data_IF_754201546189
#
_entry.id   IF_754201546189
#
_cell.length_a   1.000
_cell.length_b   1.000
_cell.length_c   1.000
_cell.angle_alpha   90.00
_cell.angle_beta   90.00
_cell.angle_gamma   90.00
#
_symmetry.space_group_name_H-M   'P 1'
#
loop_
_entity.id
_entity.type
_entity.pdbx_description
1 polymer ?
#
# COMPACT_ATOMS: atom_id res chain seq x y z
N UNK A 1 -4.61 -20.99 20.37
CA UNK A 1 -3.12 -21.18 20.42
C UNK A 1 -2.78 -20.62 18.80
N UNK A 2 -3.48 -21.09 17.81
CA UNK A 2 -3.28 -20.71 16.40
C UNK A 2 -3.60 -19.24 15.84
N UNK A 3 -3.96 -18.61 16.75
CA UNK A 3 -4.75 -17.07 16.33
C UNK A 3 -3.10 -16.35 16.53
N UNK A 4 -3.13 -16.83 18.10
CA UNK A 4 -1.47 -15.83 18.22
C UNK A 4 -0.65 -16.21 17.08
N UNK A 5 -0.34 -17.12 16.92
CA UNK A 5 0.74 -17.62 15.94
C UNK A 5 0.61 -16.88 14.69
N UNK A 6 -0.31 -16.49 14.44
CA UNK A 6 -0.86 -15.90 12.47
C UNK A 6 -0.69 -14.16 13.32
N UNK A 7 -1.24 -14.18 14.11
CA UNK A 7 -1.33 -12.28 14.55
C UNK A 7 0.38 -11.40 14.44
N UNK A 8 1.24 -11.58 14.69
CA UNK A 8 2.23 -10.86 14.58
C UNK A 8 2.26 -10.82 12.63
N UNK A 9 1.74 -11.76 11.46
CA UNK A 9 2.29 -11.47 10.32
C UNK A 9 0.76 -10.84 10.45
N UNK A 10 -0.01 -10.84 10.71
CA UNK A 10 -1.59 -10.43 10.44
C UNK A 10 -1.09 -8.44 10.39
N UNK A 11 -0.55 -8.40 11.56
CA UNK A 11 -0.47 -7.01 12.08
C UNK A 11 0.71 -6.22 11.41
N UNK A 12 1.79 -7.08 10.84
CA UNK A 12 2.53 -6.48 9.97
C UNK A 12 2.59 -6.16 8.81
N UNK A 13 1.41 -7.37 7.68
CA UNK A 13 0.72 -7.08 6.62
C UNK A 13 -0.04 -5.58 7.01
N UNK A 14 -0.91 -5.59 7.99
CA UNK A 14 -2.04 -4.37 8.03
C UNK A 14 -1.38 -3.28 8.24
N UNK A 15 -0.14 -3.36 9.36
CA UNK A 15 0.58 -1.90 9.27
C UNK A 15 1.39 -1.31 7.61
N UNK A 16 1.75 -2.47 7.42
CA UNK A 16 2.48 -1.71 6.05
C UNK A 16 1.76 -1.23 4.90
N UNK A 17 0.45 -2.26 5.16
CA UNK A 17 -0.28 -1.60 4.37
C UNK A 17 -1.18 -0.41 4.20
N UNK A 18 -1.67 -0.11 5.19
CA UNK A 18 -1.58 1.15 5.71
C UNK A 18 -0.84 2.49 5.96
N UNK A 19 0.66 2.05 6.16
CA UNK A 19 1.28 2.88 6.13
C UNK A 19 1.50 3.47 4.27
N UNK A 20 1.81 2.88 3.61
CA UNK A 20 1.47 2.97 2.11
C UNK A 20 0.78 3.79 1.84
N UNK A 21 -0.36 3.12 2.28
CA UNK A 21 -2.01 3.49 1.39
C UNK A 21 -1.77 5.31 2.43
N UNK A 22 -1.39 5.90 3.78
CA UNK A 22 -1.29 6.91 4.13
C UNK A 22 -0.56 7.87 3.48
N UNK A 23 0.55 7.16 3.41
CA UNK A 23 1.82 7.86 2.49
C UNK A 23 1.56 8.49 1.43
N UNK A 24 0.54 8.12 0.55
CA UNK A 24 0.29 8.45 -0.54
C UNK A 24 -1.30 9.05 -0.99
N UNK A 25 -2.38 8.26 -0.22
CA UNK A 25 -3.69 8.98 -0.04
C UNK A 25 -3.43 10.30 0.74
N UNK A 26 -2.58 10.60 1.39
CA UNK A 26 -2.64 12.34 2.15
C UNK A 26 -2.19 13.22 1.15
N UNK A 27 -0.77 12.98 0.56
CA UNK A 27 -0.13 14.14 -0.32
C UNK A 27 -1.36 14.23 -1.46
N UNK A 28 -2.05 13.08 -2.08
CA UNK A 28 -3.01 13.26 -3.10
C UNK A 28 -3.83 13.76 -3.07
N UNK A 29 -4.55 13.61 -1.61
CA UNK A 29 -6.04 14.36 -1.62
C UNK A 29 -5.74 15.84 -0.96
N UNK A 30 -4.67 16.06 -0.40
CA UNK A 30 -4.15 17.58 -0.36
C UNK A 30 -4.00 18.31 -1.35
N UNK A 31 -3.21 17.51 -2.82
CA UNK A 31 -2.88 18.16 -3.89
C UNK A 31 -4.49 18.27 -4.63
N UNK A 32 -5.07 17.44 -4.71
CA UNK A 32 -6.48 17.08 -5.24
C UNK A 32 -7.29 18.37 -4.21
N UNK A 33 -7.24 18.58 -3.29
CA UNK A 33 -8.69 19.53 -2.64
C UNK A 33 -7.62 20.91 -2.99
N UNK A 34 -6.37 21.30 -3.03
CA UNK A 34 -5.90 23.03 -3.29
C UNK A 34 -5.95 23.19 -4.65
N UNK A 35 -5.78 22.21 -5.34
CA UNK A 35 -6.23 22.42 -6.67
C UNK A 35 -7.15 21.85 -7.06
N UNK A 36 -8.44 21.84 -6.61
CA UNK A 36 -10.11 21.68 -7.27
C UNK A 36 -10.18 22.11 -8.50
N UNK A 37 -10.72 21.00 -9.85
CA UNK A 37 -11.20 21.25 -10.71
C UNK A 37 -10.18 20.93 -11.75
N UNK A 38 -8.68 20.91 -11.27
CA UNK A 38 -7.67 20.68 -12.15
C UNK A 38 -7.44 19.53 -12.97
N UNK A 39 -6.96 19.06 -13.96
CA UNK A 39 -7.12 17.90 -14.66
C UNK A 39 -6.49 16.71 -13.18
N UNK A 40 -5.46 17.45 -12.89
CA UNK A 40 -4.81 16.74 -11.84
C UNK A 40 -5.52 15.76 -10.61
N UNK A 41 -6.78 16.97 -10.64
CA UNK A 41 -8.19 16.03 -9.64
C UNK A 41 -9.20 15.68 -9.92
N UNK A 42 -9.26 15.71 -11.19
CA UNK A 42 -9.83 14.72 -12.05
C UNK A 42 -9.28 13.50 -12.42
N UNK A 43 -8.23 13.23 -12.66
CA UNK A 43 -7.36 12.18 -12.46
C UNK A 43 -7.50 11.40 -11.84
N UNK A 44 -7.01 11.80 -10.42
CA UNK A 44 -6.71 11.48 -9.14
C UNK A 44 -8.25 10.93 -8.73
N UNK A 45 -9.41 11.26 -9.24
CA UNK A 45 -10.65 11.01 -8.79
C UNK A 45 -11.07 9.87 -9.90
N UNK A 46 -11.03 10.14 -10.96
CA UNK A 46 -11.01 8.88 -12.03
C UNK A 46 -10.42 7.62 -11.55
N UNK A 47 -8.94 7.42 -11.08
CA UNK A 47 -8.27 6.73 -11.13
C UNK A 47 -8.54 6.18 -9.47
N UNK A 48 -9.11 6.68 -8.50
CA UNK A 48 -9.71 6.30 -7.18
C UNK A 48 -10.99 5.37 -7.61
N UNK A 49 -11.98 5.73 -8.61
CA UNK A 49 -12.94 5.00 -8.98
C UNK A 49 -12.33 3.77 -9.52
N UNK A 50 -11.85 3.29 -10.40
CA UNK A 50 -10.51 2.25 -11.01
C UNK A 50 -10.24 1.80 -9.48
N UNK A 51 -9.32 2.21 -8.38
CA UNK A 51 -8.86 1.42 -7.61
C UNK A 51 -10.45 0.60 -6.71
N UNK A 52 -11.25 1.78 -6.37
CA UNK A 52 -12.52 0.81 -5.69
C UNK A 52 -13.37 -0.42 -6.57
N UNK A 53 -13.40 0.33 -7.68
CA UNK A 53 -14.19 -0.75 -8.89
C UNK A 53 -13.55 -2.11 -9.03
N UNK A 54 -11.94 -2.69 -8.97
CA UNK A 54 -11.46 -3.90 -9.18
C UNK A 54 -11.79 -4.77 -7.78
N UNK A 55 -12.22 -5.87 -7.89
CA UNK A 55 -12.57 -6.74 -6.40
C UNK A 55 -10.53 -7.16 -6.70
N UNK A 56 -10.14 -7.14 -4.77
CA UNK A 56 -8.97 -7.64 -4.52
C UNK A 56 -8.54 -8.56 -4.70
N UNK A 57 -9.23 -10.12 -4.93
CA UNK A 57 -8.92 -11.09 -5.12
C UNK A 57 -8.15 -10.79 -6.81
N UNK A 58 -9.40 -10.07 -7.63
CA UNK A 58 -8.43 -10.49 -8.73
C UNK A 58 -7.44 -9.56 -9.50
N UNK A 59 -7.20 -8.44 -8.07
CA UNK A 59 -6.03 -7.48 -8.66
C UNK A 59 -5.00 -8.16 -7.81
N UNK A 60 -5.31 -9.53 -6.96
CA UNK A 60 -4.45 -10.23 -6.04
C UNK A 60 -3.99 -11.18 -7.10
N UNK A 61 -5.06 -11.74 -7.92
CA UNK A 61 -4.38 -12.60 -8.72
C UNK A 61 -3.46 -12.25 -10.21
N UNK A 62 -3.88 -10.70 -10.58
CA UNK A 62 -3.35 -10.15 -11.36
C UNK A 62 -1.78 -9.87 -11.01
N UNK A 63 -1.68 -9.46 -10.18
CA UNK A 63 -0.67 -9.39 -9.25
C UNK A 63 0.45 -10.21 -9.15
N UNK A 64 0.06 -11.47 -8.86
CA UNK A 64 0.93 -13.04 -8.50
C UNK A 64 1.00 -13.18 -10.32
N UNK A 65 0.36 -13.29 -11.35
CA UNK A 65 0.24 -13.37 -12.51
C UNK A 65 1.84 -12.90 -13.09
N UNK A 66 1.23 -11.38 -12.97
CA UNK A 66 2.41 -10.54 -13.50
C UNK A 66 3.46 -10.06 -13.24
N UNK A 67 4.18 -11.08 -11.59
CA UNK A 67 5.01 -10.75 -11.02
C UNK A 67 5.69 -11.94 -10.61
N UNK A 68 5.30 -12.75 -10.65
CA UNK A 68 5.13 -14.10 -10.11
C UNK A 68 5.38 -15.68 -10.98
N UNK A 69 4.12 -15.25 -11.71
CA UNK A 69 4.72 -16.54 -13.01
C UNK A 69 5.38 -15.76 -14.34
N UNK A 70 4.95 -14.50 -14.85
CA UNK A 70 5.55 -13.81 -15.84
C UNK A 70 6.81 -13.39 -16.04
N UNK A 71 7.04 -12.44 -14.67
CA UNK A 71 8.01 -11.88 -14.70
C UNK A 71 9.36 -12.63 -14.03
N UNK A 72 8.73 -13.52 -12.65
CA UNK A 72 9.24 -14.36 -11.70
C UNK A 72 10.34 -13.21 -10.82
N UNK A 73 10.13 -12.09 -10.92
CA UNK A 73 10.71 -11.08 -9.70
C UNK A 73 10.27 -11.25 -8.29
N UNK A 74 8.78 -11.59 -8.16
CA UNK A 74 8.27 -11.43 -6.93
C UNK A 74 7.50 -12.95 -6.57
N UNK A 75 7.92 -13.54 -5.29
CA UNK A 75 7.05 -14.98 -5.03
C UNK A 75 5.58 -15.04 -5.29
N UNK A 76 5.13 -15.82 -5.81
CA UNK A 76 3.16 -16.51 -5.68
C UNK A 76 3.15 -15.92 -4.29
N UNK A 77 3.61 -16.24 -3.44
CA UNK A 77 2.99 -16.04 -1.84
C UNK A 77 4.00 -17.30 -0.52
N UNK A 78 3.26 -16.95 0.33
CA UNK A 78 4.38 -17.75 1.66
C UNK A 78 4.88 -16.47 2.95
N UNK A 79 5.85 -17.12 3.23
CA UNK A 79 6.41 -16.42 4.15
C UNK A 79 8.31 -16.15 4.07
N UNK A 80 8.88 -16.69 3.29
CA UNK A 80 10.21 -16.88 3.27
C UNK A 80 10.38 -18.06 1.80
N UNK A 81 11.54 -17.85 1.12
CA UNK A 81 12.18 -19.04 -0.13
C UNK A 81 12.07 -20.29 1.10
N UNK A 82 11.60 -21.61 0.37
CA UNK A 82 12.68 -22.78 1.46
C UNK A 82 13.92 -23.26 1.64
N UNK A 83 14.61 -22.64 0.55
CA UNK A 83 16.20 -22.36 0.27
C UNK A 83 16.48 -20.98 1.24
N UNK A 84 16.45 -20.21 1.28
CA UNK A 84 16.78 -19.19 2.17
C UNK A 84 17.41 -19.53 4.07
N UNK A 85 18.44 -19.63 3.73
CA UNK A 85 18.98 -19.74 5.07
C UNK A 85 19.95 -18.54 5.59
N UNK A 86 19.17 -17.84 6.53
CA UNK A 86 20.24 -16.91 6.85
C UNK A 86 21.32 -17.07 7.73
N UNK A 87 21.73 -18.19 7.93
CA UNK A 87 22.72 -18.89 8.90
C UNK A 87 24.25 -18.39 7.96
N UNK A 88 23.87 -18.63 6.55
CA UNK A 88 24.88 -18.39 5.31
C UNK A 88 25.53 -17.17 5.14
N UNK A 89 24.68 -16.58 5.81
CA UNK A 89 25.23 -14.81 5.60
C UNK A 89 26.23 -14.34 6.67
N UNK A 90 27.68 -13.52 6.28
CA UNK A 90 27.54 -13.09 7.51
C UNK A 90 27.05 -12.02 8.55
N UNK A 91 27.05 -12.06 9.61
CA UNK A 91 26.65 -11.28 10.62
C UNK A 91 26.03 -10.42 10.74
N UNK A 92 27.56 -9.16 9.91
CA UNK A 92 26.89 -7.70 8.95
C UNK A 92 25.89 -7.67 8.47
N UNK A 93 25.85 -8.76 7.50
CA UNK A 93 24.56 -8.57 6.31
C UNK A 93 23.41 -8.94 6.47
N UNK A 94 23.53 -9.89 7.38
CA UNK A 94 22.23 -11.03 7.51
C UNK A 94 21.03 -10.16 7.93
N UNK A 95 21.36 -9.19 9.02
CA UNK A 95 19.94 -8.46 9.09
C UNK A 95 19.03 -7.87 7.85
N UNK A 96 20.17 -7.38 6.79
CA UNK A 96 19.65 -6.41 5.48
C UNK A 96 18.61 -8.12 4.68
N UNK A 97 19.75 -8.95 4.61
CA UNK A 97 19.41 -10.10 4.10
C UNK A 97 17.96 -10.80 4.21
N UNK A 98 17.64 -10.37 5.27
CA UNK A 98 15.87 -11.19 6.46
C UNK A 98 15.06 -9.78 5.72
N UNK A 99 15.39 -8.95 5.84
CA UNK A 99 14.57 -7.53 5.76
C UNK A 99 14.57 -7.56 4.43
N UNK A 100 15.26 -7.87 3.33
CA UNK A 100 14.80 -7.79 1.69
C UNK A 100 13.76 -9.20 1.65
N UNK A 101 14.08 -10.09 1.72
CA UNK A 101 13.56 -11.86 1.82
C UNK A 101 12.01 -10.82 2.70
N UNK A 102 11.69 -11.04 3.75
CA UNK A 102 10.55 -10.27 4.25
C UNK A 102 9.75 -9.28 3.18
N UNK A 103 10.38 -7.95 2.68
CA UNK A 103 9.95 -7.49 1.79
C UNK A 103 9.56 -8.14 0.50
N UNK A 104 10.09 -8.89 0.12
CA UNK A 104 9.26 -9.25 -1.21
C UNK A 104 8.39 -10.26 -1.17
N UNK A 105 7.94 -11.16 0.19
CA UNK A 105 6.51 -11.68 0.15
C UNK A 105 5.43 -11.04 0.76
N UNK A 106 6.35 -9.47 1.72
CA UNK A 106 4.94 -8.55 1.81
C UNK A 106 4.95 -7.30 0.41
N UNK A 107 5.66 -7.36 -0.30
CA UNK A 107 5.16 -6.59 -1.24
C UNK A 107 3.69 -6.62 -2.26
N UNK A 108 3.59 -7.52 -2.78
CA UNK A 108 2.54 -7.38 -3.39
C UNK A 108 1.10 -7.80 -2.94
N UNK A 109 0.71 -8.39 -1.47
CA UNK A 109 -0.45 -8.54 -0.63
C UNK A 109 -0.27 -7.00 -0.18
N UNK A 110 1.06 -6.69 0.45
CA UNK A 110 0.51 -5.21 0.58
C UNK A 110 0.15 -3.76 -0.37
N UNK A 111 0.28 -4.54 -1.45
CA UNK A 111 0.53 -3.04 -2.72
C UNK A 111 -1.35 -3.59 -2.93
N UNK A 112 -1.55 -5.01 -3.16
CA UNK A 112 -3.08 -4.99 -3.45
C UNK A 112 -4.30 -4.63 -2.33
N UNK A 113 -3.71 -5.04 -0.94
CA UNK A 113 -4.51 -3.60 0.13
C UNK A 113 -4.64 -2.67 0.43
N UNK A 114 -3.11 -1.85 0.24
CA UNK A 114 -3.26 -0.63 -0.03
C UNK A 114 -3.50 0.29 -1.37
N UNK A 115 -3.55 -0.21 -2.52
CA UNK A 115 -4.81 0.53 -3.63
C UNK A 115 -5.79 0.70 -3.19
N UNK A 116 -6.78 -0.28 -2.77
CA UNK A 116 -8.04 -0.52 -2.38
C UNK A 116 -8.28 0.64 -1.25
N UNK A 117 -6.95 1.00 0.00
CA UNK A 117 -7.34 1.84 1.18
C UNK A 117 -7.35 3.30 0.54
N UNK A 118 -6.08 3.32 0.00
CA UNK A 118 -5.76 4.65 -1.23
C UNK A 118 -6.74 5.21 -1.70
N UNK A 119 -7.45 4.40 -2.64
CA UNK A 119 -8.69 5.08 -3.48
C UNK A 119 -9.74 5.94 -2.72
N UNK A 120 -9.87 5.43 -1.28
CA UNK A 120 -11.25 5.21 -0.18
C UNK A 120 -10.54 6.77 0.62
N UNK A 121 -9.44 6.31 1.08
CA UNK A 121 -8.70 7.51 1.86
C UNK A 121 -7.89 8.90 1.33
N UNK A 122 -7.61 8.85 -0.37
CA UNK A 122 -7.55 10.15 -0.73
C UNK A 122 -8.92 10.57 -0.80
N UNK A 123 -10.46 10.39 -1.33
CA UNK A 123 -11.27 11.69 -1.63
C UNK A 123 -11.54 11.69 0.01
N UNK A 124 -11.48 10.74 0.75
CA UNK A 124 -12.05 10.73 2.39
C UNK A 124 -10.73 12.73 2.43
N UNK A 125 -9.68 12.28 2.70
CA UNK A 125 -8.30 13.66 2.56
C UNK A 125 -8.75 14.51 1.78
N UNK A 126 -9.17 14.18 0.73
CA UNK A 126 -9.88 15.99 0.23
C UNK A 126 -10.98 16.21 0.19
N UNK A 127 -11.98 15.71 0.74
CA UNK A 127 -12.99 16.24 1.67
C UNK A 127 -12.86 17.00 2.80
N UNK A 128 -11.91 16.23 3.71
CA UNK A 128 -11.80 17.02 4.71
C UNK A 128 -11.04 18.11 5.09
N UNK A 129 -9.89 18.00 3.71
CA UNK A 129 -9.14 19.58 2.89
C UNK A 129 -10.18 20.05 2.43
N UNK A 130 -10.90 20.20 1.62
CA UNK A 130 -11.89 21.24 1.16
C UNK A 130 -12.42 21.68 2.40
N UNK A 131 -13.29 21.21 3.28
CA UNK A 131 -13.26 21.89 4.81
C UNK A 131 -12.62 22.55 5.36
N UNK A 132 -11.72 22.36 5.52
CA UNK A 132 -10.73 22.79 6.13
C UNK A 132 -10.26 24.30 5.47
N UNK A 133 -9.72 23.78 3.99
CA UNK A 133 -9.37 25.34 3.47
C UNK A 133 -10.44 26.63 3.89
N UNK A 134 -11.93 26.42 3.94
CA UNK A 134 -13.09 27.34 3.81
C UNK A 134 -12.82 27.94 5.24
N UNK A 135 -12.32 27.20 6.47
CA UNK A 135 -12.06 27.74 7.71
C UNK A 135 -11.44 29.24 7.82
N UNK A 136 -12.26 30.03 8.61
CA UNK A 136 -11.35 31.46 8.67
C UNK A 136 -10.22 31.48 9.44
N UNK A 137 -9.49 30.84 10.29
CA UNK A 137 -8.29 30.43 10.69
C UNK A 137 -6.94 30.50 9.58
N UNK A 138 -7.97 29.95 8.18
CA UNK A 138 -6.70 29.86 7.32
C UNK A 138 -6.75 30.77 6.22
N UNK A 139 -8.01 31.45 6.39
CA UNK A 139 -8.51 32.78 5.39
C UNK A 139 -7.83 33.97 5.93
N UNK A 140 -7.70 33.95 7.01
CA UNK A 140 -6.77 35.60 7.83
C UNK A 140 -5.30 35.26 8.12
N UNK A 141 -4.55 34.10 7.81
CA UNK A 141 -3.34 33.91 8.09
C UNK A 141 -2.61 34.38 6.97
#
# INVERSE_FOLDING_TARGET
>A
KEILSRLPATLKLMFTSFLISVGIAIPIGIYSATHRYSVTDQLVTLGSFFGISIPAFWFGLLMILVFALTLKILPAGGYSTPWFDPSAYPLIIRPIAILVEQLKYLAMPAVVLSLMNTASWSRYMRSSMLDVINQDYIRTA
#
